data_IF_300784989078
#
_entry.id   IF_300784989078
#
_cell.length_a   1.000
_cell.length_b   1.000
_cell.length_c   1.000
_cell.angle_alpha   90.00
_cell.angle_beta   90.00
_cell.angle_gamma   90.00
#
_symmetry.space_group_name_H-M   'P 1'
#
loop_
_entity.id
_entity.type
_entity.pdbx_description
1 polymer ?
#
# COMPACT_ATOMS: atom_id res chain seq x y z
N UNK A 1 -8.41 20.75 13.19
CA UNK A 1 -8.51 19.84 12.83
C UNK A 1 -8.35 18.78 13.51
N UNK A 2 -9.15 18.22 13.84
CA UNK A 2 -8.99 16.93 14.40
C UNK A 2 -8.86 15.93 13.68
N UNK A 3 -8.15 14.90 13.77
CA UNK A 3 -8.21 13.63 13.28
C UNK A 3 -8.74 12.26 14.12
N UNK A 4 -9.55 11.54 13.93
CA UNK A 4 -9.95 10.49 14.53
C UNK A 4 -8.64 9.60 14.74
N UNK A 5 -7.74 9.75 14.02
CA UNK A 5 -6.70 8.11 13.56
C UNK A 5 -5.59 9.30 13.45
N UNK A 6 -4.16 8.04 13.85
CA UNK A 6 -2.89 9.21 13.57
C UNK A 6 -2.76 8.62 12.09
N UNK A 7 -2.57 10.34 11.60
CA UNK A 7 -2.24 10.02 10.39
C UNK A 7 -1.06 9.61 9.72
N UNK A 8 0.28 9.94 10.67
CA UNK A 8 1.91 9.02 11.00
C UNK A 8 1.78 7.53 10.49
N UNK A 9 0.55 6.59 11.53
CA UNK A 9 0.49 5.84 11.80
C UNK A 9 0.34 5.01 9.91
N UNK A 10 -0.90 6.02 9.33
CA UNK A 10 -1.05 5.07 8.05
C UNK A 10 -0.23 5.75 6.80
N UNK A 11 1.11 6.72 7.08
CA UNK A 11 1.96 6.83 6.08
C UNK A 11 3.14 5.49 6.48
N UNK A 12 3.44 5.59 7.40
CA UNK A 12 4.16 4.35 7.91
C UNK A 12 3.59 3.11 7.83
N UNK A 13 2.66 2.40 7.56
CA UNK A 13 1.78 1.07 7.40
C UNK A 13 2.49 1.48 5.60
N UNK A 14 2.00 2.54 5.19
CA UNK A 14 2.87 2.52 3.44
C UNK A 14 3.79 2.21 3.18
N UNK A 15 4.59 2.81 3.47
CA UNK A 15 5.99 2.78 3.95
C UNK A 15 6.58 1.21 4.19
N UNK A 16 6.55 0.43 5.05
CA UNK A 16 6.57 -0.88 5.59
C UNK A 16 5.80 -1.74 4.19
N UNK A 17 4.42 -1.65 3.86
CA UNK A 17 4.05 -2.44 3.04
C UNK A 17 5.07 -2.25 1.73
N UNK A 18 4.74 -1.30 1.36
CA UNK A 18 5.91 -1.12 0.15
C UNK A 18 7.07 -1.15 -0.09
N UNK A 19 8.05 -1.28 0.59
CA UNK A 19 9.27 -2.22 1.23
C UNK A 19 9.13 -3.68 0.74
N UNK A 20 8.10 -3.93 1.54
CA UNK A 20 8.04 -5.32 1.59
C UNK A 20 7.71 -5.82 -0.16
N UNK A 21 6.63 -5.55 -0.75
CA UNK A 21 5.93 -5.75 -1.38
C UNK A 21 7.15 -5.55 -2.87
N UNK A 22 8.28 -4.53 -2.39
CA UNK A 22 9.78 -4.22 -3.18
C UNK A 22 10.67 -5.36 -3.10
N UNK A 23 10.90 -6.00 -2.31
CA UNK A 23 11.40 -7.22 -1.60
C UNK A 23 11.05 -8.72 -2.21
N UNK A 24 9.66 -8.83 -2.47
CA UNK A 24 9.03 -10.01 -2.66
C UNK A 24 8.83 -9.73 -4.60
N UNK A 25 8.86 -8.50 -4.87
CA UNK A 25 8.74 -8.64 -6.39
C UNK A 25 10.39 -8.88 -6.49
N UNK A 26 11.27 -8.00 -6.01
CA UNK A 26 12.28 -8.55 -6.89
C UNK A 26 12.92 -9.77 -6.38
N UNK A 27 12.60 -10.42 -5.59
CA UNK A 27 12.90 -11.64 -4.94
C UNK A 27 12.43 -12.55 -6.33
N UNK A 28 11.24 -12.38 -6.01
CA UNK A 28 10.43 -13.48 -7.33
C UNK A 28 10.89 -13.00 -8.62
N UNK A 29 11.18 -11.93 -8.94
CA UNK A 29 11.87 -11.30 -10.56
C UNK A 29 13.32 -12.51 -10.55
N UNK A 30 13.87 -12.54 -9.47
CA UNK A 30 15.67 -13.35 -9.39
C UNK A 30 15.24 -14.63 -10.26
N UNK A 31 14.42 -15.49 -9.27
CA UNK A 31 13.31 -16.66 -9.07
C UNK A 31 13.25 -17.03 -10.77
N UNK A 32 12.09 -16.62 -10.95
CA UNK A 32 10.58 -16.68 -11.79
C UNK A 32 10.59 -15.40 -12.35
N UNK A 33 11.32 -14.35 -13.52
CA UNK A 33 10.88 -12.88 -13.47
C UNK A 33 9.41 -13.22 -14.74
N UNK A 34 8.95 -13.99 -14.91
CA UNK A 34 7.66 -14.31 -15.94
C UNK A 34 6.64 -13.98 -14.94
N UNK A 35 6.77 -14.52 -13.61
CA UNK A 35 5.52 -14.59 -12.75
C UNK A 35 6.12 -12.68 -11.73
N UNK A 36 7.04 -12.35 -11.57
CA UNK A 36 7.11 -10.92 -11.06
C UNK A 36 5.62 -9.96 -11.06
N UNK A 37 5.60 -9.53 -12.39
CA UNK A 37 4.35 -8.75 -12.30
C UNK A 37 2.73 -9.21 -11.76
N UNK A 38 2.94 -10.51 -11.31
CA UNK A 38 1.92 -10.79 -10.74
C UNK A 38 1.86 -11.35 -9.19
N UNK A 39 3.20 -11.10 -8.59
CA UNK A 39 3.25 -11.24 -7.16
C UNK A 39 3.21 -9.97 -6.78
N UNK A 40 3.24 -8.74 -7.71
CA UNK A 40 2.92 -7.48 -7.40
C UNK A 40 1.78 -7.14 -7.34
N UNK A 41 0.97 -7.71 -8.12
CA UNK A 41 0.07 -7.64 -8.29
C UNK A 41 -1.27 -7.94 -6.68
N UNK A 42 -0.38 -9.19 -6.61
CA UNK A 42 -0.86 -10.24 -5.00
C UNK A 42 -0.66 -9.67 -3.83
N UNK A 43 0.55 -9.08 -3.72
CA UNK A 43 1.14 -8.32 -2.62
C UNK A 43 0.37 -7.08 -2.57
N UNK A 44 -0.01 -5.99 -3.70
CA UNK A 44 -1.38 -5.15 -3.51
C UNK A 44 -2.32 -5.55 -3.05
N UNK A 45 -2.77 -6.43 -3.53
CA UNK A 45 -4.49 -7.12 -2.72
C UNK A 45 -4.16 -7.34 -1.12
N UNK A 46 -3.48 -8.13 -1.33
CA UNK A 46 -2.85 -8.54 0.57
C UNK A 46 -2.76 -7.24 1.19
N UNK A 47 -1.84 -6.45 0.64
CA UNK A 47 -1.49 -5.40 1.13
C UNK A 47 -2.96 -3.84 1.34
N UNK A 48 -3.69 -3.85 0.87
CA UNK A 48 -5.36 -3.53 0.45
C UNK A 48 -6.20 -4.62 1.51
N UNK A 49 -5.87 -5.54 2.07
CA UNK A 49 -6.59 -6.14 3.04
C UNK A 49 -5.93 -6.09 4.36
N UNK A 50 -4.86 -6.00 4.78
CA UNK A 50 -3.89 -5.49 5.64
C UNK A 50 -4.29 -4.08 6.27
N UNK A 51 -4.45 -3.40 5.14
CA UNK A 51 -4.35 -1.74 5.60
C UNK A 51 -5.85 -2.07 6.17
N UNK A 52 -6.76 -2.27 5.67
CA UNK A 52 -8.55 -2.51 6.55
C UNK A 52 -8.41 -3.35 7.41
N UNK A 53 -7.90 -4.18 8.01
CA UNK A 53 -7.67 -5.37 8.87
C UNK A 53 -6.90 -4.41 9.65
N UNK A 54 -5.74 -3.74 9.90
CA UNK A 54 -4.93 -2.61 10.93
C UNK A 54 -5.98 -2.08 10.96
N UNK A 55 -6.49 -1.13 10.23
CA UNK A 55 -7.27 0.76 10.19
C UNK A 55 -8.71 0.16 10.50
N UNK A 56 -9.00 -0.81 10.54
CA UNK A 56 -10.47 -1.54 10.33
C UNK A 56 -11.77 -0.50 11.89
N UNK A 57 -11.18 -0.23 12.79
CA UNK A 57 -12.06 0.89 13.73
C UNK A 57 -11.94 2.61 13.06
N UNK A 58 -11.14 2.68 12.13
CA UNK A 58 -11.33 3.32 11.24
C UNK A 58 -12.25 3.92 9.95
N UNK A 59 -11.85 2.21 9.23
CA UNK A 59 -12.51 2.41 8.13
C UNK A 59 -14.09 1.99 8.47
N UNK A 60 -14.36 1.44 8.97
CA UNK A 60 -15.58 0.70 9.86
C UNK A 60 -16.41 1.77 10.66
N UNK A 61 -16.03 2.66 11.50
CA UNK A 61 -16.44 3.31 12.17
C UNK A 61 -18.04 3.61 12.03
N UNK A 62 -18.59 3.87 13.52
CA UNK A 62 -19.93 3.59 13.44
C UNK A 62 -20.44 4.99 12.70
N UNK A 63 -19.13 6.10 13.00
CA UNK A 63 -19.61 7.35 12.34
C UNK A 63 -19.16 7.41 11.11
N UNK A 64 -19.84 8.33 10.17
CA UNK A 64 -19.34 8.59 9.15
C UNK A 64 -18.14 9.65 8.78
N UNK A 65 -17.16 9.29 8.29
CA UNK A 65 -15.66 9.95 8.20
C UNK A 65 -16.25 11.50 7.37
N UNK A 66 -15.16 12.00 8.29
CA UNK A 66 -15.29 13.84 7.56
C UNK A 66 -14.67 13.59 6.55
N UNK A 67 -14.69 14.89 5.34
CA UNK A 67 -14.48 14.95 3.96
C UNK A 67 -12.74 14.69 4.67
N UNK A 68 -12.29 15.57 5.32
CA UNK A 68 -10.46 15.70 5.37
C UNK A 68 -10.24 14.43 5.76
N UNK A 69 -10.78 13.61 6.89
CA UNK A 69 -10.44 12.03 7.27
C UNK A 69 -10.39 10.94 6.12
N UNK A 70 -11.37 11.77 4.87
CA UNK A 70 -11.55 10.56 3.62
C UNK A 70 -10.10 10.78 3.11
N UNK A 71 -10.14 12.01 2.48
CA UNK A 71 -8.55 11.93 2.04
C UNK A 71 -7.81 11.82 2.81
N UNK A 72 -7.54 12.08 4.07
CA UNK A 72 -6.28 11.89 4.87
C UNK A 72 -6.26 9.97 5.34
N UNK A 73 -7.03 9.37 4.20
CA UNK A 73 -6.64 7.85 4.38
C UNK A 73 -6.24 7.57 2.61
N UNK A 74 -7.23 7.98 1.98
CA UNK A 74 -6.99 7.68 0.41
C UNK A 74 -5.67 8.42 -0.56
N UNK A 75 -5.18 9.32 0.13
CA UNK A 75 -4.65 10.49 -0.40
C UNK A 75 -2.81 9.39 -0.25
N UNK A 76 -2.25 9.01 0.65
CA UNK A 76 -1.39 8.14 1.26
C UNK A 76 -1.85 6.64 0.60
N UNK A 77 -2.70 5.94 0.46
CA UNK A 77 -3.31 5.16 -0.51
C UNK A 77 -2.83 5.00 -1.70
N UNK A 78 -3.19 6.54 -2.47
CA UNK A 78 -2.80 6.34 -4.19
C UNK A 78 -1.35 6.63 -4.30
N UNK A 79 -0.94 7.57 -3.31
CA UNK A 79 0.57 8.19 -3.37
C UNK A 79 1.30 7.03 -3.25
N UNK A 80 1.31 5.91 -2.27
CA UNK A 80 2.30 4.67 -2.04
C UNK A 80 1.74 3.83 -3.69
N UNK A 81 0.83 4.00 -4.03
CA UNK A 81 0.41 2.55 -5.11
C UNK A 81 1.12 3.37 -6.74
N UNK A 82 1.12 4.51 -6.74
CA UNK A 82 1.96 5.19 -7.59
C UNK A 82 3.44 5.06 -7.80
N UNK A 83 3.90 5.43 -6.92
CA UNK A 83 5.01 5.08 -5.95
C UNK A 83 5.97 3.58 -6.43
N UNK A 84 5.00 2.78 -5.50
CA UNK A 84 5.18 1.46 -5.81
C UNK A 84 5.37 0.71 -7.74
N UNK A 85 4.00 1.50 -8.51
CA UNK A 85 4.13 1.11 -10.00
C UNK A 85 5.44 1.12 -10.65
N UNK A 86 5.28 2.66 -10.65
CA UNK A 86 6.93 3.21 -10.99
C UNK A 86 7.81 2.40 -11.10
N UNK A 87 8.32 2.15 -9.57
CA UNK A 87 9.72 1.49 -8.62
C UNK A 87 9.24 0.14 -9.34
N UNK A 88 8.71 -0.65 -9.08
CA UNK A 88 8.58 -2.16 -9.60
C UNK A 88 8.46 -1.79 -11.28
N UNK A 89 7.93 -1.13 -12.22
CA UNK A 89 7.94 -1.15 -13.47
C UNK A 89 9.34 -1.30 -13.73
N UNK A 90 9.97 0.13 -12.77
CA UNK A 90 11.68 0.25 -13.21
C UNK A 90 12.26 -1.17 -12.78
N UNK A 91 12.10 -1.60 -11.82
CA UNK A 91 12.83 -3.11 -11.66
C UNK A 91 12.84 -4.02 -12.26
N UNK A 92 11.60 -4.27 -12.93
CA UNK A 92 11.21 -5.28 -14.15
C UNK A 92 11.76 -4.78 -15.13
N UNK A 93 11.81 -3.68 -15.52
CA UNK A 93 12.54 -3.64 -17.20
C UNK A 93 14.26 -3.71 -16.90
N UNK A 94 14.59 -3.72 -15.93
CA UNK A 94 15.59 -3.36 -15.52
C UNK A 94 16.81 -5.12 -15.19
N UNK A 95 15.79 -6.07 -15.25
CA UNK A 95 15.81 -7.74 -15.09
C UNK A 95 15.58 -8.51 -16.36
#
# INVERSE_FOLDING_TARGET
MYLSFSLFSVYLFHVIAATIVYVIVEFIADKMPNQAGYAYLASVFLKMGFFVLVFQATVFANEQLTKPERFSLVIPLFLFLIIEAIAISKLLNSK
#
